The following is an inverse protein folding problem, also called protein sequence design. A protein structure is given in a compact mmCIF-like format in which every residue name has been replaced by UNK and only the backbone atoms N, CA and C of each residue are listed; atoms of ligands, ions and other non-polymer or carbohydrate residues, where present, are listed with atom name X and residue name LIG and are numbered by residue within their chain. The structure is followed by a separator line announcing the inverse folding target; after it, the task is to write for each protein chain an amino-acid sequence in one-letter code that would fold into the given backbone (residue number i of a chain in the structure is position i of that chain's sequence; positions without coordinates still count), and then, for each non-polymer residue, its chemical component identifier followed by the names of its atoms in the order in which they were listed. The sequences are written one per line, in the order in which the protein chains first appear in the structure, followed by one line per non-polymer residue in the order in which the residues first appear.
data_IF_439789906145
#
_entry.id   IF_439789906145
#
_cell.length_a   1.000
_cell.length_b   1.000
_cell.length_c   1.000
_cell.angle_alpha   90.00
_cell.angle_beta   90.00
_cell.angle_gamma   90.00
#
_symmetry.space_group_name_H-M   'P 1'
#
loop_
_entity.id
_entity.type
_entity.pdbx_description
1 polymer ?
#
# COMPACT_ATOMS: atom_id res chain seq x y z
N UNK A 1 -15.29 6.35 -7.32
CA UNK A 1 -16.30 5.44 -7.12
C UNK A 1 -16.28 4.15 -7.93
N UNK A 2 -16.50 3.24 -7.35
CA UNK A 2 -16.60 2.00 -8.32
C UNK A 2 -18.28 2.25 -8.38
N UNK A 3 -18.26 2.52 -9.49
CA UNK A 3 -19.78 2.12 -10.40
C UNK A 3 -20.18 1.08 -10.03
N UNK A 4 -20.95 0.66 -9.44
CA UNK A 4 -22.10 -0.54 -9.24
C UNK A 4 -21.50 -1.43 -10.25
N UNK A 5 -20.60 -2.45 -9.95
CA UNK A 5 -20.29 -3.26 -10.71
C UNK A 5 -21.40 -4.67 -10.39
N UNK A 6 -21.70 -5.27 -11.16
CA UNK A 6 -22.19 -6.20 -11.29
C UNK A 6 -22.19 -7.17 -10.46
N UNK A 7 -23.30 -7.91 -9.72
CA UNK A 7 -22.70 -9.08 -8.92
C UNK A 7 -21.62 -8.41 -7.92
N UNK A 8 -21.00 -7.18 -7.78
CA UNK A 8 -20.92 -6.88 -6.12
C UNK A 8 -21.62 -6.89 -5.63
N UNK A 9 -20.77 -6.65 -4.38
CA UNK A 9 -21.94 -6.13 -2.53
C UNK A 9 -21.18 -4.82 -2.33
N UNK A 10 -22.45 -4.28 -1.45
CA UNK A 10 -22.61 -2.60 -0.93
C UNK A 10 -22.48 -3.15 0.66
N UNK A 11 -21.30 -2.48 0.76
CA UNK A 11 -20.91 -1.99 2.80
C UNK A 11 -21.69 -0.86 2.33
N UNK A 12 -22.35 -0.76 3.51
CA UNK A 12 -22.67 0.65 4.27
C UNK A 12 -21.81 0.76 5.39
N UNK A 13 -21.04 2.46 5.11
CA UNK A 13 -19.84 2.23 6.56
C UNK A 13 -20.88 3.91 6.67
N UNK A 14 -21.22 4.00 7.81
CA UNK A 14 -22.07 5.24 8.68
C UNK A 14 -22.82 6.09 7.86
N UNK A 15 -23.42 5.45 6.91
CA UNK A 15 -24.22 6.20 5.51
C UNK A 15 -23.67 6.55 4.41
N UNK A 16 -22.57 5.71 4.28
CA UNK A 16 -21.55 5.90 2.90
C UNK A 16 -21.85 4.45 2.37
N UNK A 17 -22.26 4.77 1.01
CA UNK A 17 -22.50 3.21 0.31
C UNK A 17 -21.17 2.91 -0.42
N UNK A 18 -20.28 2.13 0.26
CA UNK A 18 -19.11 1.80 -0.65
C UNK A 18 -19.37 0.51 -1.29
N UNK A 19 -19.04 0.20 -2.88
CA UNK A 19 -19.50 -0.40 -3.59
C UNK A 19 -17.46 -1.57 -3.21
N UNK A 20 -17.99 -2.50 -3.50
CA UNK A 20 -16.10 -3.88 -3.73
C UNK A 20 -16.94 -4.57 -4.67
N UNK A 21 -16.17 -5.16 -5.26
CA UNK A 21 -15.88 -5.90 -6.44
C UNK A 21 -16.43 -7.42 -6.06
N UNK A 22 -16.96 -8.22 -6.92
CA UNK A 22 -17.58 -9.57 -6.52
C UNK A 22 -16.33 -10.19 -6.56
N UNK A 23 -16.67 -11.11 -5.63
CA UNK A 23 -15.80 -12.17 -4.86
C UNK A 23 -14.72 -12.80 -5.87
N UNK A 24 -13.70 -12.52 -5.44
CA UNK A 24 -12.17 -12.94 -6.47
C UNK A 24 -12.43 -12.02 -7.90
N UNK A 25 -12.97 -11.17 -8.00
CA UNK A 25 -12.60 -10.34 -8.75
C UNK A 25 -12.14 -8.80 -8.50
N UNK A 26 -11.41 -8.09 -9.35
CA UNK A 26 -11.06 -6.57 -8.63
C UNK A 26 -11.31 -5.88 -10.04
N UNK A 27 -11.45 -4.63 -9.31
CA UNK A 27 -11.61 -3.27 -10.45
C UNK A 27 -10.13 -3.43 -10.66
N UNK A 28 -9.52 -2.88 -11.83
CA UNK A 28 -8.43 -2.86 -12.40
C UNK A 28 -8.24 -1.19 -12.47
N UNK A 29 -7.48 -0.74 -12.05
CA UNK A 29 -7.89 0.65 -12.11
C UNK A 29 -6.88 1.57 -13.66
N UNK A 30 -6.23 0.67 -14.10
CA UNK A 30 -5.15 0.85 -15.20
C UNK A 30 -6.67 0.57 -16.48
N UNK A 31 -7.00 -0.68 -16.63
CA UNK A 31 -7.84 -1.20 -17.24
C UNK A 31 -9.32 -0.72 -17.58
N UNK A 32 -9.61 -0.12 -16.09
CA UNK A 32 -10.88 0.19 -16.01
C UNK A 32 -11.99 -1.00 -16.29
N UNK A 33 -11.31 -2.06 -16.05
CA UNK A 33 -12.38 -3.42 -16.18
C UNK A 33 -12.15 -4.43 -15.13
N UNK A 34 -13.37 -4.70 -15.05
CA UNK A 34 -13.19 -5.87 -13.80
C UNK A 34 -12.97 -7.07 -14.11
N UNK A 35 -11.60 -7.57 -13.54
CA UNK A 35 -10.93 -9.25 -14.02
C UNK A 35 -10.79 -9.99 -12.37
N UNK A 36 -11.08 -10.98 -12.91
CA UNK A 36 -11.05 -12.12 -12.13
C UNK A 36 -9.62 -12.46 -11.70
N UNK A 37 -9.40 -12.28 -10.32
CA UNK A 37 -7.88 -12.88 -10.01
C UNK A 37 -7.77 -13.96 -8.77
N UNK A 38 -8.79 -14.53 -8.48
CA UNK A 38 -9.09 -15.46 -7.35
C UNK A 38 -9.25 -15.08 -6.19
N UNK A 39 -9.71 -15.97 -5.00
CA UNK A 39 -9.15 -15.66 -3.83
C UNK A 39 -8.23 -16.46 -3.40
N UNK A 40 -6.84 -15.76 -3.04
CA UNK A 40 -6.06 -16.47 -2.57
C UNK A 40 -6.36 -17.15 -1.07
N UNK A 41 -5.54 -18.30 -1.09
CA UNK A 41 -5.34 -19.43 0.13
C UNK A 41 -4.33 -19.24 0.32
N UNK A 42 -3.37 -19.40 1.57
CA UNK A 42 -2.81 -19.52 1.74
C UNK A 42 -2.31 -21.58 1.97
N UNK A 43 -3.28 -22.04 3.02
CA UNK A 43 -3.64 -23.41 2.66
C UNK A 43 -4.47 -23.82 3.46
N UNK A 44 -5.54 -24.76 3.32
CA UNK A 44 -6.69 -24.86 4.14
C UNK A 44 -6.55 -24.92 5.61
N UNK A 45 -5.51 -24.93 6.61
CA UNK A 45 -5.36 -25.57 8.08
C UNK A 45 -5.07 -23.36 8.11
N UNK A 46 -4.65 -22.79 7.12
CA UNK A 46 -4.36 -21.66 7.49
C UNK A 46 -5.33 -20.40 6.82
N UNK A 47 -6.40 -20.94 6.40
CA UNK A 47 -7.23 -20.05 5.60
C UNK A 47 -8.45 -19.73 6.61
N UNK A 48 -8.43 -20.47 7.63
CA UNK A 48 -9.21 -20.75 8.89
C UNK A 48 -8.93 -19.93 10.00
N UNK A 49 -7.86 -18.69 9.45
CA UNK A 49 -7.24 -17.84 10.03
C UNK A 49 -7.35 -16.49 9.37
N UNK A 50 -6.80 -14.75 10.94
CA UNK A 50 -7.10 -14.20 10.37
C UNK A 50 -5.59 -13.86 9.46
N UNK A 51 -5.60 -12.80 8.83
CA UNK A 51 -4.49 -12.87 8.07
C UNK A 51 -3.01 -12.44 8.58
N UNK A 52 -2.15 -13.56 7.61
CA UNK A 52 -0.38 -13.86 8.01
C UNK A 52 0.24 -12.95 7.03
N UNK A 53 0.93 -12.32 6.86
CA UNK A 53 1.71 -11.90 5.93
C UNK A 53 2.38 -13.15 5.19
N UNK A 54 2.20 -12.49 3.50
CA UNK A 54 2.33 -14.01 2.50
C UNK A 54 4.10 -13.77 2.75
N UNK A 55 4.34 -15.41 2.70
CA UNK A 55 5.75 -15.05 2.31
C UNK A 55 6.73 -14.92 1.82
N UNK A 56 7.69 -14.32 1.71
CA UNK A 56 8.76 -14.05 0.50
C UNK A 56 8.99 -15.35 -0.21
N UNK A 57 8.71 -15.25 -1.30
CA UNK A 57 9.44 -16.25 -2.34
C UNK A 57 10.90 -16.41 -1.93
N UNK A 58 11.28 -18.05 -1.70
CA UNK A 58 12.79 -18.48 -1.28
C UNK A 58 13.97 -18.05 -2.09
N UNK A 59 13.62 -17.23 -3.16
CA UNK A 59 14.46 -16.90 -4.62
C UNK A 59 14.97 -15.56 -4.12
N UNK A 60 13.75 -14.95 -3.41
CA UNK A 60 13.86 -13.54 -3.49
C UNK A 60 14.91 -12.61 -2.60
N UNK A 61 15.18 -12.82 -1.91
CA UNK A 61 16.25 -12.75 -1.12
C UNK A 61 17.57 -12.13 -1.72
N UNK A 62 17.92 -13.42 -2.47
CA UNK A 62 19.60 -13.68 -3.45
C UNK A 62 18.77 -13.09 -4.38
N UNK A 63 18.18 -12.48 -5.17
CA UNK A 63 17.76 -11.78 -6.16
C UNK A 63 17.90 -10.42 -5.83
N UNK A 64 17.33 -9.80 -4.71
CA UNK A 64 17.72 -8.59 -4.73
C UNK A 64 19.00 -8.33 -3.88
N UNK A 65 19.66 -9.10 -3.13
CA UNK A 65 21.11 -9.16 -3.06
C UNK A 65 21.87 -8.87 -4.49
N UNK A 66 21.20 -9.48 -5.95
CA UNK A 66 22.40 -9.74 -6.96
C UNK A 66 21.68 -7.99 -7.40
N UNK A 67 20.67 -7.34 -7.31
CA UNK A 67 20.33 -6.20 -7.83
C UNK A 67 20.86 -5.22 -7.19
N UNK A 68 21.29 -5.40 -5.76
CA UNK A 68 22.05 -4.35 -5.17
C UNK A 68 23.36 -3.93 -5.58
N UNK A 69 23.85 -5.45 -5.86
CA UNK A 69 25.31 -5.69 -6.26
C UNK A 69 25.24 -5.15 -7.52
N UNK A 70 24.79 -5.04 -8.35
CA UNK A 70 24.60 -4.62 -10.05
C UNK A 70 24.60 -3.18 -9.93
N UNK A 71 23.26 -2.75 -8.76
CA UNK A 71 23.54 -1.18 -9.17
C UNK A 71 25.20 -0.22 -8.29
N UNK A 72 25.54 -1.17 -7.65
CA UNK A 72 27.06 -0.68 -7.01
C UNK A 72 28.27 -0.88 -8.08
N UNK A 73 27.73 -1.84 -9.39
CA UNK A 73 28.87 -1.58 -10.87
C UNK A 73 28.24 -1.01 -11.24
N UNK A 74 27.26 -0.36 -11.80
CA UNK A 74 26.22 -0.01 -12.47
C UNK A 74 27.74 1.57 -12.84
N UNK A 75 28.11 1.39 -14.16
CA UNK A 75 28.32 2.30 -14.56
C UNK A 75 27.39 3.03 -15.42
N UNK A 76 26.65 2.81 -16.08
CA UNK A 76 25.74 3.57 -16.90
C UNK A 76 24.08 3.77 -16.31
N UNK A 77 23.33 4.54 -16.42
CA UNK A 77 22.38 4.95 -15.77
C UNK A 77 21.02 3.82 -16.79
N UNK A 78 21.57 3.57 -18.27
CA UNK A 78 20.74 3.42 -19.24
C UNK A 78 20.30 1.61 -18.69
N UNK A 79 21.22 1.04 -18.43
CA UNK A 79 21.26 -0.04 -17.88
C UNK A 79 20.23 -0.55 -16.50
N UNK A 80 19.66 -1.32 -17.14
CA UNK A 80 18.48 -1.43 -15.96
C UNK A 80 18.88 -3.04 -15.38
N UNK A 81 18.44 -3.25 -14.11
CA UNK A 81 18.60 -4.69 -13.62
C UNK A 81 16.97 -5.65 -14.28
N UNK A 82 17.51 -7.27 -14.59
CA UNK A 82 16.57 -7.39 -15.20
C UNK A 82 16.78 -9.09 -14.48
N UNK A 83 15.41 -9.66 -13.93
CA UNK A 83 15.28 -10.67 -13.63
C UNK A 83 13.62 -11.54 -14.47
N UNK A 84 13.63 -12.48 -14.86
CA UNK A 84 12.23 -12.66 -14.94
C UNK A 84 11.34 -13.10 -14.03
N UNK A 85 11.40 -13.76 -13.06
CA UNK A 85 11.04 -14.00 -11.91
C UNK A 85 10.31 -12.68 -11.18
N UNK A 86 11.43 -12.00 -11.21
CA UNK A 86 11.07 -10.70 -9.85
C UNK A 86 10.07 -9.88 -10.81
N UNK A 87 10.18 -9.74 -12.23
CA UNK A 87 9.57 -8.93 -13.26
C UNK A 87 8.09 -9.54 -12.82
N UNK A 88 7.68 -10.81 -12.83
CA UNK A 88 6.84 -11.14 -12.89
C UNK A 88 5.92 -11.46 -11.04
N UNK A 89 6.93 -11.17 -10.41
CA UNK A 89 6.53 -11.03 -8.83
C UNK A 89 6.34 -9.40 -8.73
N UNK A 90 6.35 -8.70 -9.31
CA UNK A 90 6.74 -7.14 -9.38
C UNK A 90 5.02 -6.37 -9.94
N UNK A 91 5.33 -7.38 -11.04
CA UNK A 91 3.60 -7.24 -11.66
C UNK A 91 2.28 -7.71 -10.72
N UNK A 92 2.61 -8.33 -10.01
CA UNK A 92 1.80 -9.51 -9.14
C UNK A 92 1.54 -8.43 -8.19
N UNK A 93 2.60 -7.89 -7.20
CA UNK A 93 2.76 -7.11 -6.11
C UNK A 93 1.75 -5.30 -6.52
N UNK A 94 2.42 -5.26 -7.30
CA UNK A 94 1.86 -4.14 -8.12
C UNK A 94 0.22 -4.36 -8.61
N UNK A 95 0.21 -5.21 -9.09
CA UNK A 95 -1.56 -5.51 -9.27
C UNK A 95 -2.08 -5.50 -7.68
N UNK A 96 -1.43 -6.28 -6.61
CA UNK A 96 -2.55 -6.55 -5.39
C UNK A 96 -2.57 -4.91 -4.83
N UNK A 97 -1.37 -3.95 -5.20
CA UNK A 97 -1.38 -2.40 -4.29
C UNK A 97 -2.05 -1.55 -5.00
N UNK A 98 -2.41 -1.67 -6.44
CA UNK A 98 -3.27 -0.75 -7.21
C UNK A 98 -4.83 -1.06 -6.77
N UNK A 99 -5.09 -2.33 -7.02
CA UNK A 99 -6.17 -2.78 -7.29
C UNK A 99 -7.16 -3.62 -5.84
N UNK A 100 -6.37 -4.00 -5.27
CA UNK A 100 -6.66 -4.62 -4.22
C UNK A 100 -6.43 -6.51 -4.30
N UNK A 101 -7.21 -7.34 -3.52
CA UNK A 101 -6.88 -8.61 -2.97
C UNK A 101 -8.15 -9.09 -2.22
N UNK A 102 -8.70 -10.58 -3.35
CA UNK A 102 -9.21 -11.24 -2.66
C UNK A 102 -8.56 -12.08 -1.24
N UNK A 103 -8.23 -12.54 -0.32
CA UNK A 103 -8.25 -13.48 0.42
C UNK A 103 -8.77 -14.47 1.45
N UNK A 104 -8.78 -15.56 1.27
CA UNK A 104 -9.57 -16.28 2.17
C UNK A 104 -8.73 -16.00 4.06
N UNK A 105 -10.14 -15.20 4.86
CA UNK A 105 -9.68 -14.39 5.97
C UNK A 105 -10.81 -15.46 7.41
N UNK A 106 -10.02 -16.08 8.00
CA UNK A 106 -11.06 -17.12 8.57
C UNK A 106 -11.92 -18.14 8.18
N UNK A 107 -12.34 -18.75 7.25
CA UNK A 107 -12.92 -19.47 6.12
C UNK A 107 -13.99 -18.58 5.13
N UNK A 108 -13.72 -16.92 5.24
CA UNK A 108 -14.20 -16.01 4.43
C UNK A 108 -14.01 -15.55 3.67
N UNK A 109 -14.19 -15.66 2.23
CA UNK A 109 -13.16 -14.21 1.76
C UNK A 109 -13.79 -12.91 1.86
N UNK A 110 -12.51 -11.96 2.04
CA UNK A 110 -12.30 -10.28 2.14
C UNK A 110 -11.94 -10.04 1.37
N UNK A 111 -12.22 -8.77 1.22
CA UNK A 111 -11.47 -8.10 0.20
C UNK A 111 -10.20 -7.05 1.18
N UNK A 112 -9.06 -7.24 0.63
CA UNK A 112 -8.45 -5.71 1.05
C UNK A 112 -8.60 -4.73 -0.15
N UNK A 113 -8.62 -3.50 0.50
CA UNK A 113 -8.18 -2.36 -0.96
C UNK A 113 -6.89 -2.85 -0.90
N UNK A 114 -6.49 -2.21 -1.85
CA UNK A 114 -4.81 -1.97 -2.42
C UNK A 114 -4.02 -0.83 -0.82
N UNK A 115 -4.23 -0.16 -0.82
CA UNK A 115 -3.77 0.59 0.69
C UNK A 115 -3.42 -0.56 1.94
N UNK A 116 -4.92 -0.99 2.17
CA UNK A 116 -5.08 -2.10 3.75
C UNK A 116 -4.29 -3.14 2.86
N UNK A 117 -4.01 -3.40 1.86
CA UNK A 117 -2.95 -4.87 1.24
C UNK A 117 -1.19 -4.07 1.35
N UNK A 118 -0.93 -3.16 0.93
CA UNK A 118 -0.03 -2.38 1.15
C UNK A 118 0.76 -2.24 2.60
N UNK A 119 -0.52 -2.01 3.75
CA UNK A 119 -0.67 -1.73 4.82
C UNK A 119 0.36 -3.08 6.04
N UNK A 120 -0.71 -4.17 5.63
CA UNK A 120 -0.59 -5.49 6.08
C UNK A 120 1.01 -6.08 5.88
N UNK A 121 1.36 -5.83 4.20
CA UNK A 121 2.51 -6.49 3.40
C UNK A 121 3.38 -6.09 3.85
N UNK A 122 3.79 -4.45 3.18
CA UNK A 122 5.04 -3.74 3.12
C UNK A 122 4.93 -3.00 4.08
N UNK A 123 4.21 -2.22 4.84
CA UNK A 123 4.37 -0.82 5.34
C UNK A 123 4.93 -1.52 7.03
N UNK A 124 6.15 -1.34 7.75
CA UNK A 124 6.53 -1.48 8.42
C UNK A 124 6.35 -0.60 9.35
N UNK A 125 5.92 -0.84 10.97
CA UNK A 125 5.78 -0.14 11.95
C UNK A 125 6.96 -0.26 12.61
N UNK A 126 6.68 0.86 14.18
CA UNK A 126 7.82 0.87 15.12
C UNK A 126 8.12 -1.17 15.78
N UNK A 127 7.04 -1.69 15.51
CA UNK A 127 7.03 -3.05 16.55
C UNK A 127 7.24 -4.15 15.07
N UNK A 128 7.63 -4.12 14.02
CA UNK A 128 7.55 -4.77 12.60
C UNK A 128 6.33 -4.60 11.47
N UNK A 129 5.11 -5.72 11.56
CA UNK A 129 4.54 -5.55 10.47
C UNK A 129 2.88 -5.32 10.75
N UNK A 130 2.22 -4.42 10.86
CA UNK A 130 0.74 -4.14 11.08
C UNK A 130 0.34 -5.82 11.39
N UNK A 131 -0.91 -6.23 13.01
CA UNK A 131 -1.83 -7.01 12.56
C UNK A 131 -3.15 -6.57 11.49
N UNK A 132 -3.33 -7.61 11.22
CA UNK A 132 -4.99 -7.73 10.65
C UNK A 132 -5.85 -7.33 11.96
N UNK A 133 -6.71 -6.28 11.61
CA UNK A 133 -7.67 -5.94 12.65
C UNK A 133 -8.86 -5.87 11.51
N UNK A 134 -10.18 -6.58 12.60
CA UNK A 134 -11.37 -6.52 11.43
C UNK A 134 -11.88 -4.78 11.49
N UNK A 135 -11.82 -4.02 12.55
CA UNK A 135 -11.87 -2.69 12.38
C UNK A 135 -11.29 -1.72 11.63
N UNK A 136 -9.96 -2.15 11.19
CA UNK A 136 -9.48 -1.76 9.89
C UNK A 136 -9.86 -2.01 8.22
N UNK A 137 -10.59 -2.60 8.45
CA UNK A 137 -10.83 -3.30 7.15
C UNK A 137 -12.05 -2.04 6.48
N UNK A 138 -13.38 -1.35 7.68
CA UNK A 138 -13.95 -0.35 7.40
C UNK A 138 -13.46 0.72 6.95
N UNK A 139 -12.37 1.14 7.67
CA UNK A 139 -11.58 2.29 7.49
C UNK A 139 -10.86 2.09 6.45
N UNK A 140 -10.27 1.16 5.69
CA UNK A 140 -9.56 1.25 4.44
C UNK A 140 -10.29 1.37 3.41
N UNK A 141 -11.83 0.88 3.49
CA UNK A 141 -13.14 0.89 3.21
C UNK A 141 -13.56 1.91 2.33
N UNK A 142 -13.57 3.55 3.73
CA UNK A 142 -14.23 4.60 3.70
C UNK A 142 -12.96 5.63 3.08
N UNK A 143 -11.77 4.97 3.71
CA UNK A 143 -10.68 5.85 2.61
C UNK A 143 -10.37 5.72 1.52
N UNK A 144 -10.61 4.58 0.69
CA UNK A 144 -10.87 4.38 -0.51
C UNK A 144 -11.97 4.98 -1.03
N UNK A 145 -12.61 5.02 -0.43
CA UNK A 145 -14.01 5.66 -1.07
C UNK A 145 -14.06 7.39 -1.19
N UNK A 146 -13.46 7.81 -0.15
CA UNK A 146 -12.99 9.35 0.13
C UNK A 146 -11.90 9.76 -1.17
N UNK A 147 -11.21 8.76 -1.75
CA UNK A 147 -10.03 8.89 -2.69
C UNK A 147 -10.83 8.84 -4.06
N UNK A 148 -11.89 8.26 -4.04
CA UNK A 148 -12.41 8.21 -5.49
C UNK A 148 -13.53 9.31 -5.69
N UNK A 149 -14.29 9.86 -4.66
CA UNK A 149 -15.18 10.67 -4.56
C UNK A 149 -14.79 12.06 -5.05
N UNK A 150 -14.56 12.80 -6.10
CA UNK A 150 -14.20 14.06 -6.35
C UNK A 150 -15.26 15.05 -5.84
N UNK A 151 -16.17 14.80 -4.38
CA UNK A 151 -16.70 15.80 -4.13
C UNK A 151 -16.26 15.80 -2.80
N UNK A 152 -14.96 14.29 -2.20
CA UNK A 152 -14.68 14.58 -0.87
C UNK A 152 -13.64 15.45 -0.91
N UNK A 153 -13.52 16.39 -0.15
CA UNK A 153 -12.32 17.79 0.71
C UNK A 153 -11.72 16.90 1.62
N UNK A 154 -12.09 15.96 2.19
CA UNK A 154 -11.16 14.65 2.92
C UNK A 154 -11.82 14.50 3.94
N UNK A 155 -10.67 13.49 4.87
CA UNK A 155 -11.38 12.64 5.85
C UNK A 155 -11.14 13.01 7.68
N UNK A 156 -11.85 12.85 8.05
CA UNK A 156 -11.78 13.10 9.56
C UNK A 156 -12.00 11.48 10.43
N UNK A 157 -11.06 11.30 10.51
CA UNK A 157 -10.90 10.52 12.05
C UNK A 157 -10.79 10.34 13.53
N UNK A 158 -11.89 10.15 13.82
CA UNK A 158 -12.10 10.33 15.44
C UNK A 158 -11.83 8.65 15.71
N UNK A 159 -10.97 8.75 16.70
CA UNK A 159 -10.11 7.23 17.15
C UNK A 159 -9.78 7.12 18.56
N UNK A 160 -10.14 5.92 19.21
CA UNK A 160 -9.06 5.83 20.60
C UNK A 160 -7.66 6.24 20.63
N UNK A 161 -7.10 6.91 21.33
CA UNK A 161 -5.62 6.84 21.67
C UNK A 161 -4.93 4.96 21.61
N UNK A 162 -3.85 5.40 20.74
CA UNK A 162 -2.45 4.46 21.11
C UNK A 162 -3.68 2.84 19.20
N UNK A 163 -4.72 3.50 18.93
CA UNK A 163 -5.76 3.12 17.16
C UNK A 163 -4.72 2.50 16.58
N UNK A 164 -2.89 3.49 16.32
CA UNK A 164 -2.41 2.86 14.88
C UNK A 164 -2.55 4.12 13.79
N UNK A 165 -3.47 5.26 13.79
CA UNK A 165 -3.93 6.37 13.18
C UNK A 165 -2.19 7.11 12.66
N UNK A 166 -1.38 7.04 13.52
CA UNK A 166 -0.53 7.70 13.04
C UNK A 166 0.56 7.01 11.80
N UNK A 167 0.40 5.93 11.68
CA UNK A 167 1.44 5.05 10.19
C UNK A 167 0.19 4.76 9.29
N UNK A 168 -1.43 4.33 9.69
CA UNK A 168 -1.95 4.50 8.38
C UNK A 168 -2.00 6.24 7.86
N UNK A 169 -2.00 7.24 8.29
CA UNK A 169 -1.59 8.81 7.99
C UNK A 169 -0.60 8.57 7.01
N UNK A 170 0.38 8.42 7.73
CA UNK A 170 2.08 8.38 6.98
C UNK A 170 1.37 7.55 5.81
N UNK A 171 1.26 6.00 5.82
CA UNK A 171 0.77 5.39 4.46
C UNK A 171 0.30 5.96 3.21
N UNK A 172 -1.13 6.72 4.04
CA UNK A 172 -2.08 7.18 2.97
C UNK A 172 -1.50 7.97 2.06
N UNK A 173 -0.67 9.35 3.13
CA UNK A 173 0.07 10.43 2.70
C UNK A 173 1.12 9.85 1.59
N UNK A 174 2.30 8.52 1.75
CA UNK A 174 3.10 8.34 0.88
C UNK A 174 2.79 7.58 -0.27
N UNK A 175 1.52 7.06 -0.12
CA UNK A 175 0.45 6.11 -1.09
C UNK A 175 -0.14 7.20 -2.11
N UNK A 176 -0.38 8.00 -1.58
CA UNK A 176 -1.05 9.15 -2.15
C UNK A 176 0.15 9.99 -2.94
N UNK A 177 0.87 10.01 -2.81
CA UNK A 177 2.25 10.90 -3.77
C UNK A 177 2.59 10.20 -4.51
N UNK A 178 3.45 9.18 -4.22
CA UNK A 178 3.91 8.05 -4.79
C UNK A 178 2.80 7.43 -5.96
N UNK A 179 2.21 7.91 -6.00
CA UNK A 179 1.35 7.30 -7.54
C UNK A 179 0.38 8.46 -8.31
N UNK A 180 0.56 9.62 -7.55
CA UNK A 180 0.19 10.73 -8.56
C UNK A 180 1.19 11.67 -8.85
N UNK A 181 0.52 12.04 -10.01
CA UNK A 181 1.42 13.25 -10.64
C UNK A 181 1.84 14.57 -10.07
N UNK A 182 2.84 15.47 -9.69
CA UNK A 182 2.55 16.57 -9.95
C UNK A 182 1.92 16.63 -8.16
N UNK A 183 1.94 16.07 -7.52
CA UNK A 183 1.45 15.95 -5.98
C UNK A 183 1.82 16.46 -5.07
N UNK A 184 1.14 17.09 -4.03
CA UNK A 184 2.21 17.47 -2.83
C UNK A 184 1.31 16.99 -1.57
N UNK A 185 2.34 16.25 -0.78
CA UNK A 185 0.96 16.40 0.72
C UNK A 185 2.02 17.24 2.16
N UNK A 186 1.64 17.27 2.75
CA UNK A 186 1.63 17.79 4.22
C UNK A 186 1.42 17.43 5.17
N UNK A 187 2.26 17.49 6.42
CA UNK A 187 2.23 17.34 7.74
C UNK A 187 1.90 18.32 8.64
N UNK A 188 0.93 18.38 8.80
CA UNK A 188 0.93 19.18 10.35
C UNK A 188 1.09 19.46 11.96
N UNK A 189 1.41 19.08 12.64
CA UNK A 189 1.23 18.70 14.35
C UNK A 189 1.33 19.88 14.95
N UNK A 190 0.90 19.70 16.81
CA UNK A 190 0.93 20.70 17.23
C UNK A 190 2.48 21.07 17.21
N UNK A 191 3.42 20.68 17.40
CA UNK A 191 4.89 21.55 16.72
C UNK A 191 5.56 21.17 15.69
N UNK A 192 6.51 21.95 14.85
CA UNK A 192 7.46 21.40 14.06
C UNK A 192 8.30 20.25 14.58
N UNK A 193 8.50 20.19 15.74
CA UNK A 193 9.70 19.48 16.30
C UNK A 193 8.72 17.91 16.09
N UNK A 194 7.01 18.14 16.85
CA UNK A 194 6.54 16.90 16.45
C UNK A 194 6.00 16.64 15.08
N UNK A 195 6.18 17.42 14.15
CA UNK A 195 6.14 17.03 12.94
C UNK A 195 7.18 16.41 12.63
N UNK A 196 8.30 17.16 12.46
CA UNK A 196 9.68 16.25 12.05
C UNK A 196 9.79 14.93 12.64
N UNK A 197 9.41 14.57 13.90
CA UNK A 197 9.06 13.02 14.49
C UNK A 197 7.74 12.66 13.72
N UNK A 198 7.36 12.67 13.74
CA UNK A 198 6.05 12.24 13.09
C UNK A 198 6.71 11.64 11.69
N UNK A 199 6.76 12.73 10.70
CA UNK A 199 7.49 12.66 9.12
C UNK A 199 8.50 11.61 9.10
N UNK A 200 9.59 11.58 10.02
CA UNK A 200 10.59 10.75 10.12
C UNK A 200 9.89 9.16 10.80
N UNK A 201 9.08 8.93 11.67
CA UNK A 201 8.95 8.00 11.67
C UNK A 201 7.98 7.15 10.99
N UNK A 202 6.68 7.77 10.49
CA UNK A 202 5.70 7.07 9.82
C UNK A 202 5.64 7.20 8.50
N UNK A 203 6.53 8.27 7.95
CA UNK A 203 6.63 8.51 6.45
C UNK A 203 8.17 7.88 5.90
N UNK A 204 8.74 8.63 6.24
CA UNK A 204 10.57 7.89 6.18
C UNK A 204 11.41 6.90 6.44
N UNK A 205 10.85 6.32 7.76
CA UNK A 205 11.23 4.95 8.37
C UNK A 205 10.45 4.23 7.51
N UNK A 206 9.26 3.82 7.00
CA UNK A 206 8.73 2.60 6.57
C UNK A 206 9.19 2.95 4.95
N UNK A 207 9.03 4.08 4.39
CA UNK A 207 8.90 3.93 2.82
C UNK A 207 10.91 3.63 2.82
N UNK A 208 11.30 3.86 3.46
CA UNK A 208 13.17 3.39 3.10
C UNK A 208 13.17 1.50 3.26
N UNK A 209 12.13 0.98 4.23
CA UNK A 209 11.97 -0.29 3.93
C UNK A 209 11.22 -1.39 3.52
N UNK A 210 10.32 -0.43 2.70
CA UNK A 210 9.81 -1.11 1.13
C UNK A 210 10.68 -1.47 0.04
N UNK A 211 10.50 -2.90 -0.43
CA UNK A 211 11.28 -3.35 -1.67
C UNK A 211 11.49 -2.10 -2.72
N UNK A 212 12.85 -2.20 -3.33
CA UNK A 212 12.82 -1.00 -4.17
C UNK A 212 11.99 -0.90 -5.32
N UNK A 213 11.38 -1.79 -6.10
CA UNK A 213 10.74 -1.67 -6.83
C UNK A 213 9.48 -1.02 -6.97
N UNK A 214 8.86 -0.43 -5.21
CA UNK A 214 7.79 -0.13 -4.96
C UNK A 214 8.41 1.61 -4.34
N UNK A 215 10.02 1.73 -4.75
CA UNK A 215 9.98 2.65 -4.13
C UNK A 215 10.29 4.05 -5.52
N UNK A 216 9.60 4.94 -5.73
CA UNK A 216 10.38 6.17 -6.81
C UNK A 216 11.41 6.38 -6.18
N UNK A 217 12.34 6.65 -7.57
CA UNK A 217 13.76 7.36 -7.46
C UNK A 217 13.12 8.81 -6.21
N UNK A 218 14.06 9.33 -5.17
CA UNK A 218 13.90 10.33 -4.51
C UNK A 218 15.22 11.59 -4.76
N UNK A 219 15.19 12.84 -4.44
CA UNK A 219 15.83 13.40 -4.85
C UNK A 219 17.12 13.29 -2.88
N UNK A 220 18.15 12.96 -3.75
CA UNK A 220 19.57 12.28 -2.76
C UNK A 220 19.94 13.38 -1.81
N UNK A 221 19.67 15.04 -2.47
CA UNK A 221 20.53 16.18 -1.77
C UNK A 221 20.03 16.28 -0.63
N UNK A 222 18.43 16.23 -0.47
CA UNK A 222 18.17 16.08 1.21
C UNK A 222 18.53 15.14 2.33
N UNK A 223 19.30 13.98 1.76
CA UNK A 223 20.43 13.26 2.17
C UNK A 223 19.27 11.73 2.75
N UNK A 224 20.11 11.18 3.15
CA UNK A 224 19.89 9.64 3.38
C UNK A 224 18.43 9.71 4.56
N UNK A 225 18.49 10.19 5.36
CA UNK A 225 17.35 10.56 6.35
C UNK A 225 16.76 12.27 6.41
N UNK A 226 15.89 12.36 5.33
CA UNK A 226 15.55 13.51 5.56
C UNK A 226 14.38 13.96 6.49
N UNK A 227 14.43 15.49 6.86
CA UNK A 227 13.32 15.72 8.44
C UNK A 227 12.77 16.68 8.35
N UNK A 228 12.56 17.05 6.97
CA UNK A 228 11.21 18.11 6.92
C UNK A 228 10.57 17.51 5.57
N UNK A 229 11.44 16.89 4.43
CA UNK A 229 10.55 16.99 2.93
C UNK A 229 11.09 15.56 2.19
N UNK A 230 10.69 15.27 1.61
CA UNK A 230 10.91 13.82 0.32
C UNK A 230 10.55 14.70 -0.76
N UNK A 231 11.03 14.73 -1.88
CA UNK A 231 11.35 15.11 -3.11
C UNK A 231 11.34 13.75 -4.07
N UNK A 232 10.32 13.51 -5.23
CA UNK A 232 10.41 12.40 -6.05
C UNK A 232 10.59 12.85 -7.36
N UNK A 233 11.83 12.24 -7.45
CA UNK A 233 11.84 12.33 -9.08
C UNK A 233 10.26 11.57 -10.07
N UNK A 234 10.64 12.38 -10.98
CA UNK A 234 9.77 12.06 -12.32
C UNK A 234 9.74 10.74 -12.87
N UNK A 235 9.56 9.54 -12.65
CA UNK A 235 9.60 8.54 -13.72
C UNK A 235 9.09 8.68 -14.87
N UNK A 236 9.47 9.39 -16.25
CA UNK A 236 9.17 9.53 -17.46
C UNK A 236 8.24 8.41 -17.81
#
# INVERSE_FOLDING_TARGET
MYEKIEGGSVIDIQGLKCNLPPEGYVFNIITKQVEFRGVYKRSEIQSEQYWKRIPLPSWYLDTMKKWDEFDKKKKDDEVEFYDEKLEEYKKQEWDRRLNGFWYMNNGEPTFLTGLHYLYLQWWPIDIGYPKFRIPDIEKFYFMEYCIQDPLCMGMLEVTKRRFGKSFVAGLFVSEYITRTKMTNGGIQSKTGSDAKKFFAKTVVNPFRRLPKFFRPEYDMSLGVNPKTEMRFQRQT
#
